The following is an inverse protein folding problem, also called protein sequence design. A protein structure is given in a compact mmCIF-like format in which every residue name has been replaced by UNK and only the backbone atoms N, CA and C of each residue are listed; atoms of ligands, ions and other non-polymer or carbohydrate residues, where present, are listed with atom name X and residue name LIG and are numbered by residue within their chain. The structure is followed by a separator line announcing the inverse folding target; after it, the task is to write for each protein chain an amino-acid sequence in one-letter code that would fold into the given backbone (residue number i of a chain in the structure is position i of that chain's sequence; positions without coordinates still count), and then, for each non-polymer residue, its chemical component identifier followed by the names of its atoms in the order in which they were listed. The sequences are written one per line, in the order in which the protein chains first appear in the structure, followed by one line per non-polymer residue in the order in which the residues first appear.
data_IF_182720010890
#
_entry.id   IF_182720010890
#
_cell.length_a   1.000
_cell.length_b   1.000
_cell.length_c   1.000
_cell.angle_alpha   90.00
_cell.angle_beta   90.00
_cell.angle_gamma   90.00
#
_symmetry.space_group_name_H-M   'P 1'
#
loop_
_entity.id
_entity.type
_entity.pdbx_description
1 polymer ?
#
# COMPACT_ATOMS: atom_id res chain seq x y z
N UNK A 1 -5.32 3.44 -2.64
CA UNK A 1 -4.98 2.32 -2.74
C UNK A 1 -4.58 1.43 -4.05
N UNK A 2 -5.24 1.07 -4.65
CA UNK A 2 -4.82 0.55 -6.43
C UNK A 2 -3.59 1.67 -7.35
N UNK A 3 -3.55 3.05 -6.87
CA UNK A 3 -2.76 3.94 -7.43
C UNK A 3 -1.29 3.62 -6.64
N UNK A 4 -1.08 3.51 -5.35
CA UNK A 4 0.12 3.12 -4.55
C UNK A 4 0.47 1.62 -4.67
N UNK A 5 -0.13 0.94 -5.11
CA UNK A 5 -0.02 -0.53 -5.27
C UNK A 5 0.63 -0.93 -6.61
N UNK A 6 0.26 -0.59 -7.74
CA UNK A 6 0.88 -0.57 -9.19
C UNK A 6 2.41 0.24 -8.51
N UNK A 7 2.89 1.66 -8.19
CA UNK A 7 3.67 1.91 -7.89
C UNK A 7 4.40 1.52 -7.07
N UNK A 8 4.32 0.83 -6.23
CA UNK A 8 5.04 -0.46 -5.25
C UNK A 8 5.37 -1.44 -5.85
N UNK A 9 5.01 -2.07 -6.38
CA UNK A 9 5.11 -3.24 -7.77
C UNK A 9 5.98 -2.40 -8.71
N UNK A 10 5.72 -1.80 -9.18
CA UNK A 10 6.80 -1.11 -10.53
C UNK A 10 8.34 -0.90 -9.88
N UNK A 11 8.46 0.03 -8.57
CA UNK A 11 9.34 -0.37 -7.39
C UNK A 11 10.38 -1.24 -7.39
N UNK A 12 9.41 -2.21 -7.04
CA UNK A 12 10.10 -3.76 -6.63
C UNK A 12 10.81 -4.80 -7.95
N UNK A 13 9.82 -4.49 -9.05
CA UNK A 13 9.87 -4.92 -10.43
C UNK A 13 11.47 -3.91 -10.81
N UNK A 14 11.77 -2.94 -10.46
CA UNK A 14 12.59 -2.30 -11.06
C UNK A 14 13.82 -2.24 -9.89
N UNK A 15 13.96 -3.29 -9.03
CA UNK A 15 15.02 -3.40 -7.88
C UNK A 15 15.81 -4.08 -8.29
N UNK A 16 16.87 -3.92 -8.63
CA UNK A 16 18.09 -4.73 -8.60
C UNK A 16 19.30 -5.89 -7.74
N UNK A 17 18.22 -5.01 -6.58
CA UNK A 17 19.20 -5.56 -5.36
C UNK A 17 18.21 -6.69 -4.42
N UNK A 18 18.56 -8.01 -5.02
CA UNK A 18 18.19 -9.36 -4.30
C UNK A 18 17.67 -9.02 -2.96
N UNK A 19 18.37 -8.27 -1.61
CA UNK A 19 18.14 -7.93 -0.32
C UNK A 19 17.07 -7.17 -0.26
N UNK A 20 16.89 -6.10 -0.97
CA UNK A 20 15.79 -5.59 -1.31
C UNK A 20 14.38 -5.68 -1.62
N UNK A 21 14.36 -6.53 -2.85
CA UNK A 21 13.60 -7.23 -3.05
C UNK A 21 12.82 -8.19 -1.95
N UNK A 22 13.68 -8.82 -1.12
CA UNK A 22 13.11 -9.83 -0.16
C UNK A 22 12.71 -8.97 0.73
N UNK A 23 12.89 -7.92 1.22
CA UNK A 23 12.57 -7.49 2.49
C UNK A 23 11.36 -6.74 2.40
N UNK A 24 11.12 -5.62 0.70
CA UNK A 24 9.93 -5.21 0.39
C UNK A 24 8.81 -6.23 0.03
N UNK A 25 9.04 -7.63 -0.40
CA UNK A 25 7.86 -8.79 -0.59
C UNK A 25 7.41 -8.91 1.09
N UNK A 26 8.40 -9.18 2.23
CA UNK A 26 8.07 -9.36 3.10
C UNK A 26 6.94 -7.92 3.88
N UNK A 27 7.30 -6.61 3.74
CA UNK A 27 6.90 -5.74 3.77
C UNK A 27 5.23 -5.65 3.51
N UNK A 28 5.66 -6.05 2.05
CA UNK A 28 4.05 -6.09 1.23
C UNK A 28 3.17 -7.09 2.03
N UNK A 29 3.86 -8.31 2.03
CA UNK A 29 2.93 -9.35 2.46
C UNK A 29 1.81 -9.08 3.76
N UNK A 30 2.99 -8.46 4.95
CA UNK A 30 1.99 -7.82 5.88
C UNK A 30 1.28 -7.17 6.17
N UNK A 31 1.21 -5.95 5.04
CA UNK A 31 -0.02 -4.91 4.88
C UNK A 31 -0.40 -4.96 3.68
N UNK A 32 -0.47 -5.77 2.76
CA UNK A 32 -0.90 -5.92 1.59
C UNK A 32 -2.31 -6.24 2.30
N UNK A 33 -2.75 -7.25 3.01
CA UNK A 33 -3.75 -7.89 3.77
C UNK A 33 -4.45 -6.91 4.58
N UNK A 34 -4.03 -5.92 4.94
CA UNK A 34 -4.65 -4.76 6.00
C UNK A 34 -5.29 -3.67 5.33
N UNK A 35 -4.02 -3.06 4.32
CA UNK A 35 -5.09 -2.93 2.94
C UNK A 35 -6.15 -3.07 2.36
N UNK A 36 -5.91 -4.38 2.48
CA UNK A 36 -7.34 -4.93 1.16
C UNK A 36 -8.42 -4.98 2.49
N UNK A 37 -8.19 -4.78 3.78
CA UNK A 37 -9.67 -5.19 5.15
C UNK A 37 -9.60 -3.93 4.69
N UNK A 38 -9.09 -2.82 4.95
CA UNK A 38 -9.22 -1.20 5.08
C UNK A 38 -10.04 -0.38 3.85
N UNK A 39 -9.81 -1.31 2.84
CA UNK A 39 -10.40 -1.34 1.13
C UNK A 39 -11.91 -1.68 1.32
N UNK A 40 -11.94 -2.65 2.40
CA UNK A 40 -13.36 -3.64 2.32
C UNK A 40 -14.20 -2.87 3.52
N UNK A 41 -13.48 -2.38 4.19
CA UNK A 41 -14.33 -1.34 5.50
C UNK A 41 -14.48 -0.60 4.74
N UNK A 42 -13.98 0.33 3.65
CA UNK A 42 -14.35 1.88 3.21
C UNK A 42 -15.92 1.04 2.25
N UNK A 43 -15.75 0.26 1.26
CA UNK A 43 -16.67 -0.42 0.86
C UNK A 43 -18.08 -0.47 1.35
N UNK A 44 -18.42 -1.24 2.29
CA UNK A 44 -19.39 -1.27 3.22
C UNK A 44 -19.71 -0.06 3.90
N UNK A 45 -18.83 1.24 3.81
CA UNK A 45 -19.38 2.00 4.59
C UNK A 45 -19.81 3.19 3.93
N UNK A 46 -19.71 2.88 1.94
CA UNK A 46 -20.21 3.66 0.82
C UNK A 46 -20.72 2.54 0.40
N UNK A 47 -21.41 1.64 1.43
CA UNK A 47 -22.50 0.76 0.78
C UNK A 47 -22.67 0.33 -1.22
N UNK A 48 -21.45 -0.04 -1.38
CA UNK A 48 -21.39 -0.13 -2.80
C UNK A 48 -22.04 -1.95 -2.88
N UNK A 49 -22.68 -2.15 -3.86
CA UNK A 49 -22.78 -3.42 -4.14
C UNK A 49 -22.06 -4.83 -4.56
N UNK A 50 -22.31 -6.04 -4.08
CA UNK A 50 -21.35 -6.86 -4.08
C UNK A 50 -20.77 -7.31 -5.06
N UNK A 51 -21.22 -6.77 -6.24
CA UNK A 51 -20.30 -7.28 -7.50
C UNK A 51 -18.87 -6.07 -7.90
N UNK A 52 -19.64 -4.60 -7.65
CA UNK A 52 -18.62 -3.73 -7.14
C UNK A 52 -17.56 -4.22 -6.20
N UNK A 53 -18.02 -4.46 -4.95
CA UNK A 53 -16.97 -5.02 -3.91
C UNK A 53 -15.58 -5.93 -4.55
N UNK A 54 -16.34 -7.02 -5.40
CA UNK A 54 -15.34 -8.22 -5.61
C UNK A 54 -14.44 -7.32 -6.87
N UNK A 55 -15.44 -6.56 -7.61
CA UNK A 55 -14.02 -5.83 -9.15
C UNK A 55 -13.18 -5.36 -8.28
N UNK A 56 -13.15 -4.13 -7.12
CA UNK A 56 -12.27 -3.75 -7.05
C UNK A 56 -11.48 -4.05 -6.40
N UNK A 57 -11.64 -5.28 -5.53
CA UNK A 57 -10.86 -5.98 -4.55
C UNK A 57 -9.80 -6.71 -6.09
N UNK A 58 -10.44 -7.20 -6.54
CA UNK A 58 -9.80 -7.89 -7.67
C UNK A 58 -8.70 -6.80 -8.42
N UNK A 59 -9.09 -5.51 -8.80
CA UNK A 59 -8.41 -5.20 -9.67
C UNK A 59 -7.29 -4.59 -8.21
N UNK A 60 -7.51 -4.13 -7.43
CA UNK A 60 -6.52 -4.20 -6.32
C UNK A 60 -5.54 -4.71 -6.07
N UNK A 61 -6.34 -6.01 -6.64
CA UNK A 61 -4.89 -7.39 -5.79
C UNK A 61 -4.35 -7.39 -7.44
N UNK A 62 -4.75 -7.19 -8.69
CA UNK A 62 -3.75 -7.06 -9.51
C UNK A 62 -2.89 -6.07 -9.94
N UNK A 63 -2.85 -5.04 -8.82
CA UNK A 63 -2.11 -4.11 -9.28
C UNK A 63 -1.26 -4.06 -9.32
N UNK A 64 -0.36 -5.00 -7.77
CA UNK A 64 1.17 -5.11 -7.42
C UNK A 64 1.47 -5.82 -8.47
N UNK A 65 1.07 -7.15 -9.01
CA UNK A 65 1.35 -8.06 -9.89
C UNK A 65 1.81 -7.49 -11.44
N UNK A 66 1.39 -6.61 -12.06
CA UNK A 66 0.94 -5.64 -12.82
C UNK A 66 2.10 -4.69 -12.53
N UNK A 67 2.32 -4.13 -11.73
CA UNK A 67 3.54 -3.26 -11.52
C UNK A 67 5.06 -3.81 -11.70
N UNK A 68 5.21 -5.24 -10.69
CA UNK A 68 6.12 -5.99 -10.97
C UNK A 68 6.45 -6.71 -12.21
N UNK A 69 5.59 -6.99 -13.23
CA UNK A 69 5.71 -6.86 -14.31
C UNK A 69 6.23 -5.73 -15.19
N UNK A 70 5.64 -4.92 -15.30
CA UNK A 70 6.36 -3.58 -16.18
C UNK A 70 7.58 -3.38 -15.33
N UNK A 71 7.62 -3.38 -13.98
CA UNK A 71 9.07 -2.83 -13.24
C UNK A 71 10.22 -3.90 -14.17
N UNK A 72 10.17 -4.91 -14.12
CA UNK A 72 11.05 -6.17 -14.39
C UNK A 72 11.33 -6.09 -15.81
N UNK A 73 10.47 -5.73 -16.85
CA UNK A 73 10.66 -5.40 -18.06
C UNK A 73 11.24 -4.02 -18.45
N UNK A 74 10.85 -3.04 -17.58
CA UNK A 74 11.69 -1.96 -17.61
C UNK A 74 13.20 -2.08 -17.17
N UNK A 75 13.67 -2.96 -16.52
CA UNK A 75 14.72 -3.30 -16.03
C UNK A 75 15.90 -4.08 -17.16
N UNK A 76 14.70 -5.07 -17.60
CA UNK A 76 15.45 -5.63 -18.28
C UNK A 76 16.11 -4.85 -20.37
N UNK A 77 15.38 -3.89 -20.15
CA UNK A 77 15.76 -3.01 -21.23
C UNK A 77 16.82 -1.88 -20.80
N UNK A 78 17.78 -1.84 -20.21
CA UNK A 78 19.20 -1.39 -20.17
C UNK A 78 19.03 0.18 -19.62
N UNK A 79 17.60 0.42 -19.32
CA UNK A 79 17.51 1.71 -18.04
C UNK A 79 18.17 2.13 -16.78
N UNK A 80 18.34 3.51 -16.42
CA UNK A 80 18.90 3.59 -15.37
C UNK A 80 17.84 3.18 -14.34
N UNK A 81 17.53 2.10 -13.97
CA UNK A 81 16.39 1.63 -13.41
C UNK A 81 16.11 1.88 -11.53
N UNK A 82 17.57 1.91 -11.16
CA UNK A 82 17.84 3.04 -9.71
C UNK A 82 16.93 3.99 -9.48
N UNK A 83 17.39 4.96 -10.48
CA UNK A 83 15.95 6.24 -10.27
C UNK A 83 14.50 6.01 -10.48
N UNK A 84 14.42 5.48 -11.36
CA UNK A 84 13.02 4.81 -11.79
C UNK A 84 12.40 4.60 -10.78
N UNK A 85 12.74 3.21 -9.72
CA UNK A 85 12.76 2.57 -9.03
C UNK A 85 12.59 3.55 -7.68
N UNK A 86 13.22 4.54 -7.48
CA UNK A 86 13.39 5.82 -6.83
C UNK A 86 12.17 6.38 -7.10
N UNK A 87 11.96 7.22 -8.17
CA UNK A 87 10.85 8.07 -8.27
C UNK A 87 8.80 7.24 -7.83
N UNK A 88 9.33 5.70 -8.27
CA UNK A 88 8.26 4.90 -8.00
C UNK A 88 8.30 4.15 -6.44
N UNK A 89 8.82 4.34 -6.08
CA UNK A 89 9.00 4.54 -4.48
C UNK A 89 8.55 6.01 -4.01
N UNK A 90 8.98 6.96 -4.40
CA UNK A 90 8.54 8.10 -3.90
C UNK A 90 7.03 8.20 -3.89
N UNK A 91 6.86 8.42 -5.23
CA UNK A 91 5.08 8.00 -5.81
C UNK A 91 4.10 7.20 -4.32
N UNK A 92 4.49 5.75 -4.90
CA UNK A 92 4.32 5.05 -4.08
C UNK A 92 3.81 5.55 -2.59
N UNK A 93 4.81 5.86 -1.88
CA UNK A 93 4.74 6.99 -0.08
C UNK A 93 4.32 8.00 0.01
N UNK A 94 4.08 8.94 -1.04
CA UNK A 94 3.50 10.45 -1.20
C UNK A 94 1.57 9.67 -1.31
N UNK A 95 1.67 8.85 -2.40
CA UNK A 95 0.13 8.21 -2.77
C UNK A 95 -0.67 7.70 -1.15
N UNK A 96 0.32 6.57 -0.56
CA UNK A 96 -0.21 6.19 0.36
C UNK A 96 -0.03 7.19 1.75
N UNK A 97 0.30 8.25 2.27
CA UNK A 97 0.76 9.20 3.40
C UNK A 97 -0.94 10.10 2.38
N UNK A 98 -1.08 10.54 1.10
CA UNK A 98 -2.53 10.93 1.08
C UNK A 98 -4.07 10.36 1.33
N UNK A 99 -3.77 9.21 0.80
CA UNK A 99 -5.16 8.27 1.55
C UNK A 99 -5.10 7.88 2.74
N UNK A 100 -3.72 7.59 3.60
CA UNK A 100 -4.06 7.36 4.96
C UNK A 100 -4.06 8.72 5.90
N UNK A 101 -3.57 9.64 4.95
CA UNK A 101 -4.23 11.17 6.02
C UNK A 101 -5.24 11.95 5.82
N UNK A 102 -6.05 12.00 4.60
CA UNK A 102 -7.16 12.58 3.99
C UNK A 102 -8.48 11.34 3.95
N UNK A 103 -8.35 10.28 3.45
CA UNK A 103 -9.57 9.26 3.77
C UNK A 103 -9.45 8.34 5.04
N UNK A 104 -8.81 7.85 5.43
CA UNK A 104 -8.47 6.92 6.71
C UNK A 104 -8.73 7.62 7.66
N UNK A 105 -7.80 8.47 8.28
CA UNK A 105 -7.74 9.17 9.12
C UNK A 105 -9.34 9.95 9.98
N UNK A 106 -9.86 10.72 8.51
CA UNK A 106 -11.30 11.31 8.73
C UNK A 106 -12.38 10.35 9.29
N UNK A 107 -11.82 8.93 8.11
CA UNK A 107 -13.48 8.03 8.09
C UNK A 107 -13.03 7.08 9.73
N UNK A 108 -12.16 7.25 10.12
CA UNK A 108 -11.65 6.49 11.78
C UNK A 108 -11.73 7.58 13.05
N UNK A 109 -11.81 8.35 12.91
CA UNK A 109 -12.12 9.77 13.43
C UNK A 109 -13.15 10.86 13.89
N UNK A 110 -14.47 10.29 13.09
CA UNK A 110 -15.33 10.71 12.95
C UNK A 110 -16.11 11.03 13.87
N UNK A 111 -16.81 12.33 13.53
CA UNK A 111 -17.73 13.12 14.98
C UNK A 111 -18.79 12.30 15.71
N UNK A 112 -18.16 12.66 17.01
CA UNK A 112 -19.13 11.67 18.39
C UNK A 112 -18.28 10.32 18.53
N UNK A 113 -16.90 9.81 18.46
CA UNK A 113 -16.54 9.03 18.78
C UNK A 113 -15.92 9.24 20.52
N UNK A 114 -16.50 8.66 21.34
CA UNK A 114 -15.99 8.45 22.77
C UNK A 114 -14.66 7.97 23.00
N UNK A 115 -14.29 7.34 22.10
CA UNK A 115 -12.85 6.46 22.57
C UNK A 115 -12.11 6.92 21.42
N UNK A 116 -11.92 8.39 21.24
CA UNK A 116 -11.02 9.01 20.46
C UNK A 116 -9.34 8.68 20.74
N UNK A 117 -9.01 8.74 22.16
CA UNK A 117 -7.66 8.34 22.44
C UNK A 117 -7.32 6.56 22.17
N UNK A 118 -8.35 5.81 22.41
CA UNK A 118 -8.03 4.32 21.82
C UNK A 118 -8.12 4.21 20.11
N UNK A 119 -8.11 4.95 19.87
CA UNK A 119 -8.43 5.05 18.15
C UNK A 119 -6.60 5.82 17.53
N UNK A 120 -6.79 6.66 18.41
CA UNK A 120 -5.07 7.52 18.10
C UNK A 120 -3.93 6.70 18.64
N UNK A 121 -4.37 5.62 20.02
CA UNK A 121 -3.53 4.56 20.36
C UNK A 121 -3.20 3.42 19.13
N UNK A 122 -4.12 3.09 18.82
CA UNK A 122 -4.17 1.89 17.62
C UNK A 122 -3.26 2.52 16.31
N UNK A 123 -3.74 3.37 16.05
CA UNK A 123 -3.38 4.12 14.78
C UNK A 123 -1.49 4.23 15.29
N UNK A 124 -0.87 4.24 16.60
CA UNK A 124 0.25 4.75 16.76
C UNK A 124 1.28 3.37 16.95
N UNK A 125 0.29 2.12 17.39
CA UNK A 125 0.55 1.10 17.29
C UNK A 125 0.60 0.54 16.38
N UNK A 126 -0.17 0.19 15.58
CA UNK A 126 0.09 0.35 13.77
C UNK A 126 1.19 1.11 13.16
N UNK A 127 1.69 2.15 13.12
CA UNK A 127 2.82 2.91 12.46
C UNK A 127 4.00 2.21 13.52
N UNK A 128 3.43 1.81 14.73
CA UNK A 128 5.27 1.25 15.51
C UNK A 128 5.27 -0.12 14.96
N UNK A 129 4.31 -1.06 14.82
CA UNK A 129 4.58 -2.11 14.38
C UNK A 129 4.97 -2.07 12.81
N UNK A 130 4.53 -1.22 11.75
CA UNK A 130 5.22 -1.56 10.50
C UNK A 130 6.56 -0.91 10.56
N UNK A 131 6.85 -0.02 11.37
CA UNK A 131 8.34 0.91 11.97
C UNK A 131 9.03 -0.09 12.01
N UNK A 132 8.54 -1.11 13.10
CA UNK A 132 9.31 -2.13 13.33
C UNK A 132 9.81 -3.52 12.54
N UNK A 133 8.89 -3.60 11.16
CA UNK A 133 8.99 -4.50 10.34
C UNK A 133 9.97 -3.72 9.58
N UNK A 134 10.19 -2.56 9.24
CA UNK A 134 11.09 -2.13 8.62
C UNK A 134 12.45 -1.74 8.70
N UNK A 135 12.64 -2.16 10.55
CA UNK A 135 14.02 -2.01 10.68
C UNK A 135 14.53 -3.49 10.21
N UNK A 136 13.74 -4.51 10.32
CA UNK A 136 14.24 -5.58 10.23
C UNK A 136 13.95 -6.07 8.50
N UNK A 137 13.92 -5.60 7.82
CA UNK A 137 13.48 -5.66 6.17
C UNK A 137 14.73 -4.83 5.49
#
# INVERSE_FOLDING_TARGET
LSVHSIFEGLSLGASNNGSQIASTLIAIAVHKGLAAYALGASFVEAKLSKWRMILFSVIFAFMTPVGIAIGWGLDSAEGDTEVLSGICSALAAGTFLYVGALEFIPMAFGRGSSYLIWKFVAVLVGYGAMSALAIWT
#
